data_IF_523999910747
#
_entry.id   IF_523999910747
#
_cell.length_a   1.000
_cell.length_b   1.000
_cell.length_c   1.000
_cell.angle_alpha   90.00
_cell.angle_beta   90.00
_cell.angle_gamma   90.00
#
_symmetry.space_group_name_H-M   'P 1'
#
loop_
_entity.id
_entity.type
_entity.pdbx_description
1 polymer ?
#
# COMPACT_ATOMS: atom_id res chain seq x y z
N UNK A 1 42.20 61.21 -22.53
CA UNK A 1 42.01 60.09 -23.22
C UNK A 1 41.87 58.90 -22.26
N UNK A 2 40.77 58.32 -22.17
CA UNK A 2 40.30 57.01 -21.32
C UNK A 2 41.19 55.60 -22.33
N UNK A 3 41.55 54.86 -21.24
CA UNK A 3 41.56 53.78 -21.95
C UNK A 3 40.75 52.81 -22.31
N UNK A 4 40.69 52.06 -23.18
CA UNK A 4 39.71 51.22 -24.27
C UNK A 4 39.31 50.06 -23.23
N UNK A 5 38.12 50.07 -22.86
CA UNK A 5 37.47 48.90 -21.94
C UNK A 5 37.66 47.83 -22.96
N UNK A 6 38.55 46.96 -22.48
CA UNK A 6 38.55 45.18 -22.43
C UNK A 6 37.01 44.76 -22.70
N UNK A 7 36.57 44.04 -23.34
CA UNK A 7 35.83 43.55 -22.98
C UNK A 7 35.76 41.77 -21.92
N UNK A 8 35.19 41.67 -21.47
CA UNK A 8 35.63 40.28 -20.65
C UNK A 8 34.79 39.21 -22.00
N UNK A 9 35.70 38.05 -21.97
CA UNK A 9 34.69 36.93 -22.65
C UNK A 9 33.32 36.64 -22.10
N UNK A 10 32.46 36.92 -23.36
CA UNK A 10 30.94 36.27 -22.22
C UNK A 10 31.10 34.75 -22.09
N UNK A 11 30.75 34.60 -20.77
CA UNK A 11 31.09 33.04 -20.17
C UNK A 11 30.15 32.15 -21.59
N UNK A 12 30.85 31.46 -22.16
CA UNK A 12 30.25 30.18 -22.94
C UNK A 12 28.69 29.48 -22.22
N UNK A 13 27.53 29.44 -22.56
CA UNK A 13 26.42 28.71 -21.73
C UNK A 13 27.04 27.38 -22.11
N UNK A 14 26.96 27.06 -20.66
CA UNK A 14 27.59 25.29 -20.50
C UNK A 14 26.57 24.54 -20.28
N UNK A 15 26.91 23.45 -21.67
CA UNK A 15 25.49 22.47 -22.04
C UNK A 15 25.64 21.54 -20.67
N UNK A 16 24.00 21.76 -20.94
CA UNK A 16 23.46 20.53 -19.53
C UNK A 16 24.06 19.36 -19.71
N UNK A 17 24.80 19.13 -18.48
CA UNK A 17 25.08 17.33 -18.54
C UNK A 17 24.22 16.30 -18.64
N UNK A 18 23.85 15.67 -19.65
CA UNK A 18 23.18 14.52 -19.55
C UNK A 18 23.48 13.20 -19.62
N UNK A 19 22.55 12.23 -19.88
CA UNK A 19 22.91 10.72 -19.60
C UNK A 19 22.13 10.18 -20.06
N UNK A 20 22.43 8.84 -21.10
CA UNK A 20 21.98 7.97 -21.75
C UNK A 20 22.42 6.58 -21.62
N UNK A 21 21.52 5.44 -20.50
CA UNK A 21 21.92 4.66 -20.03
C UNK A 21 23.30 5.09 -18.73
N UNK A 22 23.66 3.46 -18.57
CA UNK A 22 24.91 3.35 -17.80
C UNK A 22 25.16 1.75 -18.40
N UNK A 23 26.32 1.50 -18.43
CA UNK A 23 26.84 0.42 -18.65
C UNK A 23 26.51 -0.46 -16.87
N UNK A 24 26.22 -1.93 -17.54
CA UNK A 24 25.86 -3.20 -16.60
C UNK A 24 27.85 -3.21 -15.56
N UNK A 25 28.41 -3.40 -14.78
CA UNK A 25 29.30 -3.69 -13.82
C UNK A 25 29.43 -5.21 -14.58
N UNK A 26 31.20 -5.37 -14.35
CA UNK A 26 31.57 -7.02 -14.64
C UNK A 26 30.83 -7.76 -13.86
N UNK A 27 30.25 -7.75 -12.51
CA UNK A 27 29.54 -8.07 -11.83
C UNK A 27 28.21 -8.49 -11.85
N UNK A 28 27.63 -7.85 -13.04
CA UNK A 28 25.98 -8.68 -13.47
C UNK A 28 26.18 -8.74 -15.01
N UNK A 29 25.33 -9.71 -15.50
CA UNK A 29 25.00 -10.13 -16.88
C UNK A 29 23.84 -9.81 -17.57
N UNK A 30 23.83 -8.79 -18.89
CA UNK A 30 22.64 -8.41 -18.80
C UNK A 30 21.57 -9.05 -20.00
N UNK A 31 20.70 -9.45 -19.30
CA UNK A 31 19.44 -10.38 -19.77
C UNK A 31 19.79 -10.46 -21.45
N UNK A 32 19.82 -9.68 -21.95
CA UNK A 32 20.21 -9.80 -23.55
C UNK A 32 21.04 -10.24 -24.12
N UNK A 33 22.20 -10.66 -23.36
CA UNK A 33 23.32 -10.57 -23.96
C UNK A 33 23.54 -12.21 -23.88
N UNK A 34 24.34 -13.07 -24.88
CA UNK A 34 24.77 -14.93 -24.86
C UNK A 34 24.50 -15.52 -23.94
N UNK A 35 25.13 -14.91 -22.73
CA UNK A 35 25.44 -15.70 -21.27
C UNK A 35 23.80 -15.43 -21.03
N UNK A 36 23.66 -14.23 -21.15
CA UNK A 36 21.85 -13.81 -20.26
C UNK A 36 21.13 -14.69 -21.12
N UNK A 37 21.08 -15.12 -22.14
CA UNK A 37 19.97 -15.67 -22.63
C UNK A 37 19.86 -16.97 -22.33
N UNK A 38 21.49 -17.82 -22.31
CA UNK A 38 21.96 -19.19 -21.90
C UNK A 38 20.89 -19.63 -20.09
N UNK A 39 21.52 -18.15 -19.41
CA UNK A 39 20.92 -18.54 -17.69
C UNK A 39 19.60 -18.26 -17.89
N UNK A 40 18.94 -17.90 -18.94
CA UNK A 40 17.01 -17.97 -19.21
C UNK A 40 16.67 -18.87 -19.79
N UNK A 41 17.61 -19.77 -20.58
CA UNK A 41 17.48 -21.17 -20.79
C UNK A 41 17.18 -22.38 -19.79
N UNK A 42 18.61 -22.56 -19.31
CA UNK A 42 18.66 -23.33 -17.98
C UNK A 42 17.91 -22.72 -16.90
N UNK A 43 17.26 -21.66 -16.17
CA UNK A 43 16.35 -21.51 -15.45
C UNK A 43 15.06 -22.04 -16.29
N UNK A 44 14.06 -21.99 -17.43
CA UNK A 44 13.50 -22.26 -17.99
C UNK A 44 13.21 -23.69 -17.95
N UNK A 45 14.43 -24.42 -18.26
CA UNK A 45 14.62 -25.66 -18.02
C UNK A 45 14.08 -26.23 -16.52
N UNK A 46 14.43 -25.86 -15.54
CA UNK A 46 14.57 -25.95 -14.49
C UNK A 46 13.17 -25.15 -13.47
N UNK A 47 12.35 -24.84 -14.36
CA UNK A 47 11.18 -24.38 -13.94
C UNK A 47 11.01 -23.16 -13.03
N UNK A 48 12.80 -22.40 -12.87
CA UNK A 48 12.88 -21.34 -12.26
C UNK A 48 12.03 -19.57 -12.85
N UNK A 49 11.51 -19.90 -14.47
CA UNK A 49 10.76 -18.54 -14.88
C UNK A 49 9.32 -18.41 -14.59
N UNK A 50 8.77 -19.27 -13.18
CA UNK A 50 7.33 -19.01 -12.88
C UNK A 50 6.96 -17.69 -12.68
N UNK A 51 7.64 -16.72 -12.04
CA UNK A 51 7.35 -15.45 -11.99
C UNK A 51 7.67 -14.26 -13.05
N UNK A 52 8.31 -14.86 -14.47
CA UNK A 52 9.26 -14.07 -15.04
C UNK A 52 7.72 -13.22 -16.02
N UNK A 53 6.83 -14.47 -16.38
CA UNK A 53 5.45 -14.26 -17.43
C UNK A 53 4.76 -13.80 -16.76
N UNK A 54 4.23 -13.59 -15.65
CA UNK A 54 3.22 -12.64 -15.24
C UNK A 54 4.36 -10.93 -14.98
N UNK A 55 5.24 -11.21 -14.53
CA UNK A 55 5.77 -10.01 -14.20
C UNK A 55 6.33 -9.16 -15.66
N UNK A 56 6.42 -10.11 -16.47
CA UNK A 56 7.32 -9.19 -17.79
C UNK A 56 6.14 -8.17 -18.73
N UNK A 57 4.78 -9.00 -18.44
CA UNK A 57 3.61 -8.33 -19.09
C UNK A 57 3.15 -7.02 -18.23
N UNK A 58 3.71 -6.82 -17.23
CA UNK A 58 3.70 -5.61 -16.36
C UNK A 58 4.44 -4.71 -16.20
N UNK A 59 6.05 -5.12 -16.91
CA UNK A 59 6.91 -4.03 -16.83
C UNK A 59 7.10 -3.04 -17.41
N UNK A 60 7.03 -1.79 -16.46
CA UNK A 60 7.49 -0.82 -16.84
C UNK A 60 8.40 0.09 -16.68
N UNK A 61 9.10 1.78 -17.27
CA UNK A 61 9.66 2.25 -16.80
C UNK A 61 9.01 3.02 -15.31
N UNK A 62 10.00 2.99 -14.53
CA UNK A 62 9.46 4.11 -12.89
C UNK A 62 9.45 5.25 -13.87
N UNK A 63 8.74 6.43 -13.76
CA UNK A 63 7.89 7.30 -14.40
C UNK A 63 9.23 8.59 -14.14
N UNK A 64 9.57 8.51 -12.99
CA UNK A 64 10.85 9.39 -11.74
C UNK A 64 11.55 8.58 -11.24
N UNK A 65 12.58 9.49 -11.11
CA UNK A 65 13.92 8.60 -10.74
C UNK A 65 13.70 8.02 -9.52
N UNK A 66 13.04 9.03 -8.70
CA UNK A 66 12.90 8.37 -7.28
C UNK A 66 11.50 6.76 -7.22
N UNK A 67 10.96 6.74 -8.33
CA UNK A 67 9.79 6.16 -7.45
C UNK A 67 9.86 4.31 -7.97
N UNK A 68 10.66 4.02 -8.11
CA UNK A 68 11.46 2.56 -8.33
C UNK A 68 10.52 1.69 -7.36
N UNK A 69 10.21 2.26 -6.52
CA UNK A 69 9.22 1.39 -5.18
C UNK A 69 7.82 1.85 -5.42
N UNK A 70 7.32 2.34 -6.01
CA UNK A 70 6.26 2.94 -6.71
C UNK A 70 5.73 1.81 -7.51
N UNK A 71 6.85 1.96 -8.65
CA UNK A 71 6.93 1.14 -10.04
C UNK A 71 6.93 -0.32 -9.50
N UNK A 72 7.78 -0.77 -8.95
CA UNK A 72 8.13 -1.53 -8.46
C UNK A 72 6.24 -2.34 -7.88
N UNK A 73 5.92 -1.88 -6.78
CA UNK A 73 4.55 -1.93 -6.38
C UNK A 73 3.45 -1.79 -7.48
N UNK A 74 3.45 -1.55 -8.42
CA UNK A 74 2.29 -2.01 -9.09
C UNK A 74 2.65 -2.61 -10.40
N UNK A 75 3.82 -3.02 -10.51
CA UNK A 75 4.14 -4.21 -11.53
C UNK A 75 4.04 -5.71 -10.95
N UNK A 76 4.01 -5.99 -9.25
CA UNK A 76 3.47 -6.57 -8.41
C UNK A 76 1.90 -6.90 -8.16
N UNK A 77 1.49 -4.90 -7.56
CA UNK A 77 -0.37 -5.72 -8.57
C UNK A 77 -1.04 -6.02 -9.53
N UNK A 78 -0.65 -5.61 -10.50
CA UNK A 78 -1.25 -6.25 -11.73
C UNK A 78 -1.06 -7.11 -11.98
N UNK A 79 0.28 -7.89 -11.59
CA UNK A 79 0.83 -9.18 -11.97
C UNK A 79 0.10 -10.37 -11.31
N UNK A 80 -0.48 -10.20 -10.01
CA UNK A 80 -1.31 -10.52 -9.15
C UNK A 80 -2.26 -10.07 -9.60
N UNK A 81 -3.11 -9.76 -10.47
CA UNK A 81 -4.24 -9.49 -10.97
C UNK A 81 -4.98 -8.52 -9.60
N UNK A 82 -4.61 -7.65 -8.67
CA UNK A 82 -5.38 -7.05 -7.77
C UNK A 82 -6.19 -5.91 -9.30
N UNK A 83 -7.71 -5.65 -8.36
CA UNK A 83 -8.47 -4.93 -8.72
C UNK A 83 -8.23 -3.91 -7.94
N UNK A 84 -7.65 -2.45 -8.63
CA UNK A 84 -7.82 -1.38 -7.92
C UNK A 84 -9.43 -0.46 -7.35
N UNK A 85 -10.06 -1.02 -7.96
CA UNK A 85 -11.69 -0.81 -7.65
C UNK A 85 -11.58 0.76 -7.89
N UNK A 86 -11.05 1.10 -8.91
CA UNK A 86 -10.96 2.70 -9.06
C UNK A 86 -10.89 2.84 -10.76
N UNK A 87 -11.16 3.52 -11.43
CA UNK A 87 -11.25 4.18 -12.85
C UNK A 87 -9.58 4.57 -13.23
N UNK A 88 -8.98 3.82 -14.32
CA UNK A 88 -7.64 4.38 -14.31
C UNK A 88 -7.67 5.42 -15.61
N UNK A 89 -7.93 5.18 -16.77
CA UNK A 89 -8.54 6.03 -17.91
C UNK A 89 -9.58 5.35 -18.28
N UNK A 90 -10.63 5.55 -18.91
CA UNK A 90 -11.98 6.13 -19.17
C UNK A 90 -12.97 4.90 -18.30
N UNK A 91 -13.14 3.66 -19.11
CA UNK A 91 -13.42 2.34 -18.40
C UNK A 91 -13.03 1.49 -17.65
N UNK A 92 -11.47 1.64 -18.18
CA UNK A 92 -10.16 0.68 -17.92
C UNK A 92 -9.89 1.29 -16.28
N UNK A 93 -9.76 -0.58 -15.54
CA UNK A 93 -9.42 0.03 -14.01
C UNK A 93 -7.68 -0.63 -14.26
N UNK A 94 -6.67 0.17 -13.47
CA UNK A 94 -5.93 -0.78 -13.81
C UNK A 94 -4.56 -0.06 -12.79
N UNK A 95 -3.91 -0.57 -12.08
CA UNK A 95 -2.78 0.41 -11.31
C UNK A 95 -1.46 1.30 -12.35
N UNK A 96 -1.46 2.68 -11.26
CA UNK A 96 -0.81 3.57 -12.17
C UNK A 96 -0.03 3.92 -10.32
N UNK A 97 0.95 4.75 -10.79
CA UNK A 97 2.09 4.81 -9.33
C UNK A 97 1.46 6.08 -8.38
N UNK A 98 0.33 6.68 -9.40
CA UNK A 98 -0.43 8.23 -8.72
C UNK A 98 -1.11 7.14 -7.40
N UNK A 99 -2.26 6.30 -7.47
CA UNK A 99 -2.60 5.27 -6.76
C UNK A 99 -2.11 4.58 -5.47
N UNK A 100 -1.64 4.92 -5.49
CA UNK A 100 0.09 4.44 -4.41
C UNK A 100 0.01 5.94 -3.63
N UNK A 101 -0.76 6.65 -2.45
CA UNK A 101 -0.86 7.47 -1.89
C UNK A 101 -1.29 7.13 -0.32
N UNK A 102 -1.63 5.93 0.06
CA UNK A 102 -1.74 5.43 1.44
C UNK A 102 -1.36 6.17 2.65
N UNK A 103 0.05 5.73 2.30
CA UNK A 103 1.29 5.70 3.43
C UNK A 103 2.43 6.84 3.09
N UNK A 104 1.68 7.93 1.99
CA UNK A 104 2.86 8.58 1.34
C UNK A 104 2.42 9.66 1.03
N UNK A 105 2.83 11.13 0.74
CA UNK A 105 2.79 12.10 0.14
C UNK A 105 3.67 11.64 -1.48
N UNK A 106 3.43 12.19 -2.64
CA UNK A 106 3.80 11.54 -3.75
C UNK A 106 4.90 12.62 -4.48
N UNK A 107 4.31 14.10 -3.90
CA UNK A 107 5.41 14.83 -4.45
C UNK A 107 6.61 14.79 -3.10
N UNK A 108 6.42 14.48 -2.32
CA UNK A 108 7.91 13.88 -0.95
C UNK A 108 8.75 13.00 -1.41
N UNK A 109 8.07 12.16 -2.82
CA UNK A 109 8.54 10.92 -2.74
C UNK A 109 9.16 11.53 -3.87
N UNK A 110 8.73 12.24 -4.80
CA UNK A 110 10.02 12.37 -6.20
C UNK A 110 11.15 13.21 -5.16
N UNK A 111 11.29 13.98 -4.19
CA UNK A 111 12.52 13.81 -4.03
C UNK A 111 12.91 12.98 -2.95
N UNK A 112 12.59 12.01 -2.46
CA UNK A 112 13.27 11.20 -1.72
C UNK A 112 12.93 9.77 -1.57
N UNK A 113 12.29 9.36 -2.70
CA UNK A 113 12.15 7.77 -2.94
C UNK A 113 11.09 7.13 -1.56
N UNK A 114 11.01 5.85 -1.37
CA UNK A 114 9.97 5.15 -0.25
C UNK A 114 11.41 4.59 0.44
N UNK A 115 10.82 4.35 1.65
CA UNK A 115 11.91 3.32 2.90
C UNK A 115 11.32 1.78 2.60
N UNK A 116 12.15 0.87 3.21
CA UNK A 116 11.61 -0.64 3.56
C UNK A 116 10.50 -0.74 3.90
N UNK A 117 10.51 0.29 5.10
CA UNK A 117 9.02 -0.08 5.57
C UNK A 117 7.66 0.64 5.24
N UNK A 118 7.67 1.49 4.27
CA UNK A 118 7.14 2.60 3.09
C UNK A 118 6.37 1.64 2.47
N UNK A 119 7.56 0.89 1.87
CA UNK A 119 7.02 -0.05 0.69
C UNK A 119 6.06 -1.08 1.20
N UNK A 120 6.22 -2.08 1.99
CA UNK A 120 5.31 -2.66 3.02
C UNK A 120 4.28 -2.03 3.52
N UNK A 121 4.53 -0.89 4.01
CA UNK A 121 3.33 0.02 4.47
C UNK A 121 1.90 -0.21 2.81
N UNK A 122 2.18 0.46 1.92
CA UNK A 122 1.67 0.92 0.54
C UNK A 122 1.68 -0.57 0.07
N UNK A 123 2.54 -1.78 0.16
CA UNK A 123 1.44 -3.05 -0.05
C UNK A 123 0.54 -3.62 0.44
N UNK A 124 0.43 -3.56 2.05
CA UNK A 124 -0.51 -3.71 2.85
C UNK A 124 -1.76 -2.63 3.00
N UNK A 125 -1.78 -1.45 2.32
CA UNK A 125 -2.77 -0.67 1.76
C UNK A 125 -4.06 -0.92 0.91
N UNK A 126 -2.99 -1.44 -0.09
CA UNK A 126 -3.49 -2.22 -1.37
C UNK A 126 -3.96 -4.09 -1.21
N UNK A 127 -4.19 -3.96 -0.11
CA UNK A 127 -4.87 -5.77 0.02
C UNK A 127 -3.89 -6.74 0.03
N UNK A 128 -2.95 -6.53 -0.27
CA UNK A 128 -1.46 -7.92 -0.33
C UNK A 128 -1.42 -8.32 1.39
N UNK A 129 -0.96 -9.43 1.17
CA UNK A 129 -0.55 -9.98 2.08
C UNK A 129 1.35 -9.72 1.79
N UNK A 130 1.94 -9.46 2.94
CA UNK A 130 3.41 -8.83 3.03
C UNK A 130 4.30 -9.61 4.42
N UNK A 131 4.53 -9.99 3.67
CA UNK A 131 6.21 -10.72 4.48
C UNK A 131 7.41 -10.18 3.85
N UNK A 132 7.86 -9.19 4.87
CA UNK A 132 8.92 -8.08 4.62
C UNK A 132 9.97 -8.67 5.53
N UNK A 133 11.06 -8.93 5.31
CA UNK A 133 12.36 -9.53 5.86
C UNK A 133 13.45 -8.22 6.07
N UNK A 134 14.24 -7.39 7.22
CA UNK A 134 15.37 -7.17 6.88
C UNK A 134 16.29 -8.46 6.81
N UNK A 135 17.28 -7.47 5.46
CA UNK A 135 18.24 -8.35 5.17
C UNK A 135 19.28 -8.76 6.56
N UNK A 136 19.25 -8.07 7.51
CA UNK A 136 20.03 -8.42 8.87
C UNK A 136 19.63 -8.97 9.67
N UNK A 137 18.19 -9.58 9.40
CA UNK A 137 17.29 -10.88 10.05
C UNK A 137 17.47 -11.79 9.17
N UNK A 138 18.04 -12.29 8.52
CA UNK A 138 17.94 -12.97 7.65
C UNK A 138 19.25 -14.06 7.27
N UNK A 139 19.24 -14.66 6.93
CA UNK A 139 20.44 -15.66 6.39
C UNK A 139 20.45 -15.76 4.55
N UNK A 140 21.59 -16.03 4.27
CA UNK A 140 21.38 -16.34 2.92
C UNK A 140 20.99 -17.57 2.51
N UNK A 141 20.66 -18.49 3.01
CA UNK A 141 19.90 -19.76 2.79
C UNK A 141 18.38 -19.73 2.99
N UNK A 142 18.22 -18.85 4.10
CA UNK A 142 16.67 -18.87 3.98
C UNK A 142 16.23 -17.59 2.83
N UNK A 143 17.27 -16.50 1.99
CA UNK A 143 17.33 -15.69 1.15
C UNK A 143 17.06 -17.00 0.05
N UNK A 144 17.97 -17.47 -0.61
CA UNK A 144 17.60 -18.82 -1.25
C UNK A 144 16.41 -19.45 -1.72
N UNK A 145 15.75 -20.26 -0.08
CA UNK A 145 14.83 -20.93 0.05
C UNK A 145 13.75 -19.66 -0.72
N UNK A 146 13.44 -18.19 0.05
CA UNK A 146 12.48 -17.61 -0.34
C UNK A 146 12.25 -17.59 -1.88
N UNK A 147 13.72 -17.23 -2.80
CA UNK A 147 13.82 -17.00 -4.21
C UNK A 147 13.46 -18.60 -4.83
N UNK A 148 13.80 -20.17 -4.36
CA UNK A 148 12.98 -21.07 -4.62
C UNK A 148 11.65 -20.94 -4.80
N UNK A 149 11.02 -20.41 -3.23
CA UNK A 149 9.39 -20.78 -3.92
C UNK A 149 8.86 -19.61 -4.31
N UNK A 150 9.31 -18.52 -4.77
CA UNK A 150 8.53 -17.37 -5.40
C UNK A 150 8.76 -17.44 -6.75
N UNK A 151 9.94 -18.00 -7.38
CA UNK A 151 10.82 -18.01 -8.89
C UNK A 151 10.24 -19.88 -9.44
N UNK A 152 10.07 -20.40 -8.60
CA UNK A 152 10.17 -22.26 -8.80
C UNK A 152 8.09 -22.80 -8.62
N UNK A 153 8.34 -23.32 -9.19
CA UNK A 153 7.18 -24.41 -8.87
C UNK A 153 7.21 -25.67 -8.41
N UNK A 154 6.17 -25.94 -7.71
CA UNK A 154 6.18 -27.29 -6.64
C UNK A 154 5.19 -28.18 -6.78
N UNK A 155 4.52 -27.16 -7.75
CA UNK A 155 2.79 -27.50 -8.66
C UNK A 155 2.62 -27.27 -9.95
N UNK A 156 1.49 -27.56 -10.08
CA UNK A 156 1.57 -28.20 -12.10
C UNK A 156 1.44 -26.15 -12.56
N UNK A 157 2.22 -27.04 -13.76
CA UNK A 157 2.65 -25.37 -14.80
C UNK A 157 1.66 -25.00 -15.43
N UNK A 158 0.24 -25.38 -14.69
CA UNK A 158 -1.12 -24.36 -14.80
C UNK A 158 -1.68 -23.30 -14.92
N UNK A 159 -0.86 -23.40 -13.13
CA UNK A 159 -1.34 -22.03 -12.26
C UNK A 159 -0.45 -21.28 -11.95
N UNK A 160 -1.05 -19.68 -12.12
CA UNK A 160 -0.65 -18.74 -12.35
C UNK A 160 0.42 -18.35 -10.63
N UNK A 161 1.15 -17.47 -10.81
CA UNK A 161 2.19 -17.31 -9.24
C UNK A 161 0.80 -16.47 -8.62
N UNK A 162 0.57 -16.75 -7.23
CA UNK A 162 -0.34 -15.97 -6.22
C UNK A 162 0.87 -15.58 -5.30
N UNK A 163 2.33 -15.35 -5.73
CA UNK A 163 2.94 -14.79 -4.77
C UNK A 163 4.14 -13.99 -5.79
N UNK A 164 5.08 -12.75 -5.34
CA UNK A 164 5.98 -12.41 -6.17
C UNK A 164 7.12 -12.02 -4.85
N UNK A 165 8.49 -11.70 -5.68
CA UNK A 165 9.51 -11.32 -4.39
C UNK A 165 9.72 -10.04 -5.14
N UNK A 166 10.26 -9.37 -4.19
CA UNK A 166 10.46 -7.77 -4.28
C UNK A 166 12.34 -7.65 -3.25
N UNK A 167 12.51 -6.88 -4.17
CA UNK A 167 14.35 -7.01 -3.65
C UNK A 167 13.95 -5.53 -3.32
N UNK A 168 14.85 -4.74 -1.68
CA UNK A 168 15.67 -3.57 -1.15
C UNK A 168 16.32 -3.85 -1.56
N UNK A 169 17.53 -2.70 -2.38
CA UNK A 169 18.97 -3.29 -2.45
C UNK A 169 20.02 -2.55 -2.35
N UNK A 170 21.39 -2.06 -2.02
CA UNK A 170 21.77 -0.92 -2.11
C UNK A 170 22.47 -0.93 -3.58
N UNK A 171 22.63 -0.49 -4.78
CA UNK A 171 23.60 -0.43 -6.09
C UNK A 171 25.08 -0.27 -5.81
N UNK A 172 25.81 0.29 -4.57
CA UNK A 172 26.68 0.20 -4.21
C UNK A 172 27.47 -1.05 -4.00
N UNK A 173 27.27 -1.81 -3.44
CA UNK A 173 27.69 -3.56 -3.52
C UNK A 173 27.55 -4.09 -4.67
N UNK A 174 26.64 -3.84 -5.97
CA UNK A 174 26.58 -4.70 -7.11
C UNK A 174 27.55 -3.69 -8.01
N UNK A 175 28.01 -2.71 -7.75
CA UNK A 175 28.88 -1.94 -8.69
C UNK A 175 27.98 -1.49 -9.45
N UNK A 176 26.59 -0.88 -8.95
CA UNK A 176 25.36 0.06 -10.25
C UNK A 176 25.82 1.70 -9.25
N UNK A 177 25.66 2.44 -10.66
CA UNK A 177 25.47 3.97 -9.95
C UNK A 177 24.16 4.42 -9.29
N UNK A 178 24.21 4.80 -8.02
CA UNK A 178 22.88 5.03 -7.13
C UNK A 178 22.87 4.34 -6.05
N UNK A 179 21.89 4.59 -5.18
CA UNK A 179 22.06 4.44 -3.31
C UNK A 179 21.18 3.21 -3.68
N UNK A 180 19.95 3.46 -2.56
CA UNK A 180 18.89 2.22 -2.90
C UNK A 180 18.08 2.00 -4.34
N UNK A 181 17.49 0.50 -3.81
CA UNK A 181 16.90 0.60 -5.25
C UNK A 181 15.64 -0.69 -4.73
N UNK A 182 14.52 -0.89 -5.44
CA UNK A 182 13.32 -1.39 -5.32
C UNK A 182 13.30 -2.38 -7.05
N UNK A 183 12.95 -3.39 -7.05
CA UNK A 183 12.72 -4.32 -8.00
C UNK A 183 12.38 -5.70 -7.37
N UNK A 184 11.33 -5.99 -8.72
CA UNK A 184 10.60 -7.48 -8.73
C UNK A 184 11.73 -8.92 -9.26
N UNK A 185 12.04 -9.64 -8.85
CA UNK A 185 12.93 -10.87 -8.92
C UNK A 185 12.11 -11.59 -9.65
N UNK A 186 12.26 -11.91 -11.36
CA UNK A 186 11.76 -12.64 -12.53
C UNK A 186 11.67 -13.64 -12.14
N UNK A 187 13.47 -13.97 -12.03
CA UNK A 187 13.57 -15.89 -12.49
C UNK A 187 14.84 -15.79 -11.67
N UNK A 188 14.86 -17.48 -11.25
CA UNK A 188 16.11 -17.93 -10.81
C UNK A 188 16.95 -18.78 -11.37
N UNK A 189 17.96 -19.73 -11.32
CA UNK A 189 18.79 -19.75 -12.22
C UNK A 189 19.52 -20.96 -11.13
N UNK A 190 18.93 -22.12 -10.55
CA UNK A 190 19.45 -23.06 -9.79
C UNK A 190 20.89 -23.28 -9.71
N UNK A 191 21.26 -23.66 -11.09
CA UNK A 191 22.47 -24.29 -11.66
C UNK A 191 23.60 -23.37 -11.49
N UNK A 192 23.09 -21.84 -11.54
CA UNK A 192 24.53 -21.29 -11.71
C UNK A 192 24.04 -20.15 -10.12
N UNK A 193 23.46 -20.69 -9.39
CA UNK A 193 22.58 -19.55 -8.34
C UNK A 193 22.82 -17.99 -8.84
N UNK A 194 22.39 -17.71 -9.98
CA UNK A 194 21.64 -16.10 -10.47
C UNK A 194 20.23 -16.30 -10.27
N UNK A 195 19.90 -14.49 -10.07
CA UNK A 195 18.57 -14.04 -10.05
C UNK A 195 18.87 -13.45 -11.36
N UNK A 196 17.06 -12.94 -11.85
CA UNK A 196 16.83 -12.16 -12.64
C UNK A 196 16.17 -10.90 -12.02
N UNK A 197 16.75 -9.82 -11.92
CA UNK A 197 16.25 -8.39 -11.65
C UNK A 197 15.52 -7.59 -13.11
N UNK A 198 14.01 -7.54 -12.35
CA UNK A 198 13.52 -6.66 -13.71
C UNK A 198 13.39 -5.14 -13.03
N UNK A 199 14.66 -4.41 -13.43
CA UNK A 199 14.94 -3.07 -13.03
C UNK A 199 14.14 -2.32 -13.62
N UNK A 200 13.32 -1.43 -12.54
CA UNK A 200 12.44 -0.69 -13.25
C UNK A 200 12.86 0.85 -13.61
N UNK A 201 14.67 1.08 -13.16
CA UNK A 201 15.10 2.32 -13.81
C UNK A 201 15.63 1.89 -15.36
N UNK A 202 14.84 1.55 -16.77
CA UNK A 202 15.05 1.26 -17.58
C UNK A 202 15.70 2.00 -18.42
N UNK A 203 15.77 3.21 -18.26
CA UNK A 203 16.04 4.69 -18.82
C UNK A 203 18.04 4.52 -18.14
N UNK A 204 18.64 3.39 -17.26
CA UNK A 204 19.71 3.51 -16.84
C UNK A 204 20.55 1.74 -17.00
N UNK A 205 20.03 1.08 -16.38
CA UNK A 205 20.42 -0.27 -16.27
C UNK A 205 18.83 -1.63 -17.42
N UNK A 206 19.14 -1.91 -18.28
CA UNK A 206 18.21 -3.16 -18.32
C UNK A 206 17.83 -4.26 -17.51
N UNK A 207 17.64 -5.39 -17.57
CA UNK A 207 16.81 -6.40 -17.21
C UNK A 207 18.03 -7.33 -17.41
N UNK A 208 18.72 -7.47 -15.83
CA UNK A 208 19.82 -8.34 -15.80
C UNK A 208 20.02 -8.95 -14.68
N UNK A 209 21.09 -10.11 -14.73
CA UNK A 209 21.27 -11.11 -13.84
C UNK A 209 21.92 -10.90 -12.73
N UNK A 210 22.15 -11.10 -11.18
CA UNK A 210 23.06 -11.21 -10.59
C UNK A 210 22.97 -12.26 -9.68
N UNK A 211 24.54 -12.34 -9.23
CA UNK A 211 24.68 -14.01 -8.21
C UNK A 211 23.48 -13.37 -6.86
N UNK A 212 23.09 -14.86 -6.74
CA UNK A 212 22.18 -14.92 -5.25
C UNK A 212 22.99 -14.23 -3.60
N UNK A 213 24.04 -14.83 -3.67
CA UNK A 213 25.17 -14.12 -3.17
C UNK A 213 25.56 -12.71 -2.56
N UNK A 214 25.57 -12.47 -4.02
CA UNK A 214 26.12 -10.97 -3.91
C UNK A 214 24.36 -9.94 -3.83
N UNK A 215 23.40 -10.43 -4.31
CA UNK A 215 22.39 -9.46 -4.18
C UNK A 215 22.17 -9.78 -2.82
N UNK A 216 22.05 -10.89 -1.88
CA UNK A 216 21.92 -10.96 -0.40
C UNK A 216 22.98 -10.37 0.17
N UNK A 217 24.00 -9.84 0.20
CA UNK A 217 25.27 -8.85 0.13
C UNK A 217 24.96 -7.32 0.08
N UNK A 218 24.46 -7.25 -1.01
CA UNK A 218 23.52 -5.85 -1.15
C UNK A 218 22.35 -5.66 -0.31
N UNK A 219 21.62 -6.56 0.28
CA UNK A 219 20.92 -6.01 1.32
C UNK A 219 20.71 -5.82 2.86
N UNK A 220 21.71 -6.08 2.99
CA UNK A 220 22.50 -5.88 4.62
C UNK A 220 22.97 -4.55 4.94
N UNK A 221 23.86 -3.74 4.17
CA UNK A 221 24.01 -2.47 4.57
C UNK A 221 22.94 -1.59 5.10
N UNK A 222 23.17 -0.87 5.74
CA UNK A 222 22.20 0.22 6.27
C UNK A 222 21.65 1.04 5.51
N UNK A 223 20.49 1.58 5.26
CA UNK A 223 19.79 2.81 4.74
C UNK A 223 20.18 3.68 6.12
N UNK A 224 20.73 4.84 5.42
CA UNK A 224 21.08 5.96 6.13
C UNK A 224 20.03 6.80 6.34
N UNK A 225 18.65 6.48 6.03
CA UNK A 225 17.51 7.50 6.35
C UNK A 225 17.07 6.39 7.22
N UNK A 226 17.28 5.13 7.57
CA UNK A 226 16.55 4.64 9.02
C UNK A 226 16.90 3.64 9.64
N UNK A 227 18.83 3.88 9.53
CA UNK A 227 19.25 3.36 10.38
C UNK A 227 19.06 1.96 10.22
N UNK A 228 18.69 1.34 9.77
CA UNK A 228 18.09 0.11 9.43
C UNK A 228 18.77 -0.96 7.87
N UNK A 229 19.16 -2.30 7.90
CA UNK A 229 19.38 -2.56 6.80
C UNK A 229 17.94 -2.93 5.69
N UNK A 230 18.36 -3.10 4.33
CA UNK A 230 17.17 -3.08 3.26
C UNK A 230 17.04 -4.66 3.68
N UNK A 231 16.06 -5.28 2.46
CA UNK A 231 15.76 -6.50 2.57
C UNK A 231 14.89 -6.89 1.19
N UNK A 232 14.13 -8.22 1.69
CA UNK A 232 13.20 -8.50 0.40
C UNK A 232 11.85 -8.58 1.27
N UNK A 233 10.79 -9.03 0.13
CA UNK A 233 9.14 -8.54 0.72
C UNK A 233 8.48 -9.79 -0.38
N UNK A 234 7.96 -10.46 0.11
CA UNK A 234 7.03 -11.29 -0.37
C UNK A 234 5.79 -10.90 -0.45
N UNK A 235 5.41 -10.57 -1.83
CA UNK A 235 3.80 -9.97 -1.76
C UNK A 235 2.71 -11.51 -2.03
N UNK A 236 1.84 -11.56 -1.46
CA UNK A 236 0.89 -12.94 -2.29
C UNK A 236 -0.72 -11.94 -1.91
N UNK A 237 -1.37 -12.68 -3.12
CA UNK A 237 -2.92 -11.87 -3.08
C UNK A 237 -3.49 -13.28 -3.52
N UNK A 238 -4.76 -13.61 -2.67
CA UNK A 238 -5.39 -14.82 -3.01
C UNK A 238 -6.32 -14.43 -3.81
N UNK A 239 -6.69 -13.57 -4.44
CA UNK A 239 -8.17 -13.50 -4.76
C UNK A 239 -9.14 -13.09 -4.08
N UNK A 240 -10.31 -12.51 -4.23
CA UNK A 240 -11.53 -12.73 -3.55
C UNK A 240 -11.82 -13.65 -4.20
N UNK A 241 -12.24 -15.23 -3.85
CA UNK A 241 -12.61 -16.06 -4.64
C UNK A 241 -14.00 -16.22 -4.78
N UNK A 242 -14.37 -16.83 -5.64
CA UNK A 242 -16.22 -16.44 -5.82
C UNK A 242 -16.68 -17.88 -5.18
N UNK A 243 -15.58 -18.53 -5.53
CA UNK A 243 -16.03 -20.58 -4.44
C UNK A 243 -14.64 -21.16 -3.85
N UNK A 244 -14.62 -20.90 -2.60
CA UNK A 244 -13.85 -21.62 -1.96
C UNK A 244 -14.68 -22.15 -0.48
N UNK A 245 -15.41 -23.43 -0.63
CA UNK A 245 -15.52 -23.88 0.58
C UNK A 245 -14.22 -23.54 1.77
N UNK A 246 -14.68 -23.09 2.73
CA UNK A 246 -13.59 -22.76 4.17
C UNK A 246 -12.80 -23.67 4.65
N UNK A 247 -11.72 -24.32 4.44
CA UNK A 247 -10.93 -24.98 5.29
C UNK A 247 -10.17 -24.29 6.35
N UNK A 248 -10.06 -24.87 7.42
CA UNK A 248 -9.69 -24.24 8.95
C UNK A 248 -7.82 -23.92 8.62
N UNK A 249 -8.07 -22.76 8.30
CA UNK A 249 -6.08 -21.99 8.78
C UNK A 249 -6.43 -20.63 8.62
N UNK A 250 -5.65 -20.29 9.69
CA UNK A 250 -5.95 -18.76 9.42
C UNK A 250 -5.71 -17.91 8.59
N UNK A 251 -6.64 -17.12 7.32
CA UNK A 251 -6.44 -16.38 6.64
C UNK A 251 -6.79 -15.07 7.15
N UNK A 252 -5.69 -14.25 7.40
CA UNK A 252 -5.41 -12.80 7.28
C UNK A 252 -5.37 -12.05 6.12
N UNK A 253 -7.09 -12.57 5.34
CA UNK A 253 -6.89 -11.34 4.25
C UNK A 253 -8.06 -10.26 4.89
N UNK A 254 -6.79 -9.10 4.81
CA UNK A 254 -7.33 -7.74 4.55
C UNK A 254 -7.75 -7.66 3.02
N UNK A 255 -9.09 -7.78 3.12
CA UNK A 255 -10.00 -7.22 1.85
C UNK A 255 -9.51 -5.70 1.39
N UNK A 256 -9.34 -5.20 0.17
CA UNK A 256 -8.99 -3.88 -0.02
C UNK A 256 -10.39 -3.04 0.59
N UNK A 257 -9.85 -2.12 1.54
CA UNK A 257 -10.23 -0.80 1.69
C UNK A 257 -11.37 -0.28 0.88
N UNK A 258 -12.78 -0.52 1.28
CA UNK A 258 -13.62 -0.06 0.49
C UNK A 258 -14.58 1.07 0.94
N UNK A 259 -14.20 1.46 2.42
CA UNK A 259 -14.91 2.86 2.55
C UNK A 259 -13.46 3.76 2.70
N UNK A 260 -12.72 3.89 4.00
CA UNK A 260 -12.14 4.82 4.16
C UNK A 260 -10.60 5.15 3.71
N UNK A 261 -10.15 5.68 3.13
CA UNK A 261 -7.87 5.87 3.42
C UNK A 261 -8.10 6.90 4.43
N UNK A 262 -6.83 6.61 5.16
CA UNK A 262 -6.00 7.01 6.15
C UNK A 262 -5.16 8.03 5.46
N UNK A 263 -5.35 9.68 5.23
CA UNK A 263 -4.21 10.73 4.77
C UNK A 263 -3.20 10.74 5.66
N UNK A 264 -1.68 10.29 4.62
CA UNK A 264 -0.75 10.77 5.52
C UNK A 264 0.21 11.94 5.31
N UNK A 265 -0.54 13.01 4.72
CA UNK A 265 -0.40 14.30 4.28
C UNK A 265 -0.70 14.86 6.25
N UNK A 266 -1.17 14.32 7.33
CA UNK A 266 -1.67 14.43 8.39
C UNK A 266 -0.87 13.04 9.37
N UNK A 267 -0.12 12.94 8.78
CA UNK A 267 0.80 12.41 9.97
C UNK A 267 0.65 12.29 11.75
N UNK A 268 1.32 14.12 12.34
CA UNK A 268 0.90 14.29 13.29
C UNK A 268 -0.19 14.50 14.26
N UNK A 269 -1.84 14.20 12.94
CA UNK A 269 -2.51 13.94 14.01
C UNK A 269 -2.89 12.45 14.17
N UNK A 270 -2.48 11.61 13.59
CA UNK A 270 -2.26 10.09 14.04
C UNK A 270 -1.16 10.06 15.00
N UNK A 271 -0.04 10.42 15.03
CA UNK A 271 0.98 10.15 15.86
C UNK A 271 0.15 11.24 17.67
N UNK A 272 -0.49 11.94 17.39
CA UNK A 272 -1.81 13.04 18.48
C UNK A 272 -2.92 12.00 18.56
N UNK A 273 -3.69 11.25 17.87
CA UNK A 273 -4.62 10.23 18.33
C UNK A 273 -3.51 8.93 19.62
N UNK A 274 -2.60 8.60 19.01
CA UNK A 274 -1.84 7.24 19.51
C UNK A 274 -1.31 7.63 20.84
N UNK A 275 -0.98 9.42 20.84
CA UNK A 275 -0.47 9.23 22.35
C UNK A 275 -1.93 9.17 23.22
N UNK A 276 -3.08 10.01 22.68
CA UNK A 276 -4.40 9.80 23.90
C UNK A 276 -4.58 8.80 24.15
N UNK A 277 -4.45 7.42 22.86
CA UNK A 277 -4.78 6.33 22.99
C UNK A 277 -4.00 5.48 24.62
N UNK A 278 -2.57 5.78 23.83
CA UNK A 278 -1.45 5.40 25.28
C UNK A 278 -2.07 5.91 26.26
N UNK A 279 -1.76 7.37 26.37
CA UNK A 279 -2.48 7.95 28.02
C UNK A 279 -3.70 7.17 28.42
N UNK A 280 -4.93 6.95 27.56
CA UNK A 280 -5.64 6.63 28.35
C UNK A 280 -5.74 5.09 28.70
N UNK A 281 -4.90 4.19 28.15
CA UNK A 281 -4.45 3.03 28.38
C UNK A 281 -3.68 2.90 29.66
N UNK A 282 -3.27 3.60 30.20
CA UNK A 282 -2.07 3.74 31.29
C UNK A 282 -2.54 4.88 32.48
N UNK A 283 -3.53 5.07 32.77
CA UNK A 283 -4.08 5.59 33.93
C UNK A 283 -4.71 4.67 35.25
N UNK A 284 -4.37 4.46 36.16
CA UNK A 284 -4.73 3.99 37.32
C UNK A 284 -6.23 3.86 37.22
N UNK A 285 -7.23 4.71 36.85
CA UNK A 285 -8.87 4.59 36.74
C UNK A 285 -9.42 3.89 35.52
N UNK A 286 -8.27 3.68 34.55
CA UNK A 286 -9.48 2.28 33.74
C UNK A 286 -9.77 2.66 32.65
N UNK A 287 -9.89 4.04 31.87
CA UNK A 287 -11.03 4.39 31.21
C UNK A 287 -10.74 3.28 29.80
N UNK A 288 -11.28 2.29 29.73
CA UNK A 288 -11.19 1.70 28.85
C UNK A 288 -11.95 2.13 27.60
N UNK A 289 -11.42 1.67 26.67
CA UNK A 289 -11.48 2.80 25.24
C UNK A 289 -12.91 2.72 25.00
N UNK A 290 -13.80 3.87 24.65
CA UNK A 290 -15.23 3.30 24.32
C UNK A 290 -15.21 3.85 23.07
N UNK A 291 -16.46 4.17 22.75
CA UNK A 291 -17.03 4.84 21.36
C UNK A 291 -17.42 6.83 21.54
N UNK A 292 -17.92 6.72 22.80
CA UNK A 292 -18.23 8.03 23.45
C UNK A 292 -16.66 8.91 23.47
N UNK A 293 -15.62 8.33 24.03
CA UNK A 293 -14.32 8.90 24.53
C UNK A 293 -13.34 9.33 23.29
N UNK A 294 -13.84 8.06 21.95
CA UNK A 294 -13.02 8.16 20.88
C UNK A 294 -14.11 9.43 19.93
N UNK A 295 -15.19 9.63 20.22
CA UNK A 295 -15.87 10.61 19.13
C UNK A 295 -15.96 11.71 19.95
N UNK A 296 -15.16 12.18 21.09
CA UNK A 296 -15.07 12.96 21.69
C UNK A 296 -13.71 13.76 21.05
N UNK A 297 -12.60 12.64 21.22
CA UNK A 297 -11.29 13.49 20.78
C UNK A 297 -11.49 13.84 18.96
N UNK A 298 -12.22 12.35 18.20
CA UNK A 298 -12.59 13.56 17.05
C UNK A 298 -13.56 14.12 16.53
N UNK A 299 -14.19 14.63 17.48
CA UNK A 299 -15.00 15.69 17.14
C UNK A 299 -14.60 17.10 18.17
N UNK A 300 -13.65 17.01 19.07
CA UNK A 300 -13.16 18.11 19.72
C UNK A 300 -14.23 18.44 20.50
N UNK A 301 -14.31 18.05 21.29
CA UNK A 301 -15.92 17.67 22.53
C UNK A 301 -16.85 18.08 21.92
N UNK A 302 -17.49 17.34 20.83
CA UNK A 302 -18.39 17.29 20.14
C UNK A 302 -19.06 18.60 19.55
N UNK A 303 -17.68 19.69 19.08
CA UNK A 303 -17.76 21.23 18.79
C UNK A 303 -17.59 21.31 17.65
N UNK A 304 -16.76 19.99 16.58
CA UNK A 304 -16.31 20.09 15.01
C UNK A 304 -16.86 18.76 14.70
N UNK A 305 -17.82 18.53 14.20
CA UNK A 305 -18.23 17.24 13.74
C UNK A 305 -17.64 16.56 12.21
N UNK A 306 -16.43 17.46 11.59
CA UNK A 306 -15.89 17.79 10.37
C UNK A 306 -14.07 16.95 10.59
N UNK A 307 -14.09 17.21 12.03
CA UNK A 307 -12.68 17.17 12.40
C UNK A 307 -12.12 15.75 12.14
N UNK A 308 -12.60 14.29 12.18
CA UNK A 308 -12.58 13.48 11.40
C UNK A 308 -12.42 13.04 10.52
N UNK A 309 -12.32 14.32 9.46
CA UNK A 309 -12.61 14.10 7.60
C UNK A 309 -10.74 14.60 7.56
N UNK A 310 -10.22 14.84 8.56
CA UNK A 310 -8.64 15.37 8.42
C UNK A 310 -7.92 14.25 8.55
N UNK A 311 -8.56 13.32 9.14
CA UNK A 311 -7.94 12.24 9.73
C UNK A 311 -8.30 10.86 8.24
N UNK A 312 -9.39 10.53 7.43
CA UNK A 312 -9.84 9.98 7.25
C UNK A 312 -10.97 10.24 5.89
N UNK A 313 -10.61 9.52 4.34
CA UNK A 313 -11.26 10.13 3.33
C UNK A 313 -12.35 8.83 2.87
N UNK A 314 -13.81 8.98 2.18
CA UNK A 314 -14.09 7.83 1.76
C UNK A 314 -13.55 7.82 0.38
N UNK A 315 -12.78 7.05 -0.12
CA UNK A 315 -12.57 6.04 -0.73
C UNK A 315 -13.49 5.28 -1.68
N UNK A 316 -14.63 5.09 -1.52
CA UNK A 316 -15.13 4.65 -2.85
C UNK A 316 -15.63 5.42 -4.27
N UNK A 317 -15.41 4.91 -5.21
CA UNK A 317 -15.98 4.94 -6.24
C UNK A 317 -16.86 3.58 -6.85
N UNK A 318 -17.69 3.38 -6.67
CA UNK A 318 -18.24 1.67 -6.93
C UNK A 318 -18.64 1.81 -8.15
N UNK A 319 -17.71 0.93 -8.68
CA UNK A 319 -17.74 0.49 -10.16
C UNK A 319 -18.49 -0.60 -10.82
N UNK A 320 -19.37 -0.85 -9.95
CA UNK A 320 -20.67 -2.12 -10.43
C UNK A 320 -21.56 -2.07 -8.78
N UNK A 321 -22.23 -2.91 -9.50
CA UNK A 321 -24.06 -2.83 -7.72
C UNK A 321 -23.45 -3.54 -7.10
N UNK A 322 -22.27 -4.43 -6.98
CA UNK A 322 -21.94 -5.58 -5.76
C UNK A 322 -21.28 -4.96 -5.19
N UNK A 323 -20.15 -3.71 -5.04
CA UNK A 323 -19.73 -2.93 -4.63
C UNK A 323 -20.80 -1.88 -3.96
N UNK A 324 -21.46 -1.41 -4.47
CA UNK A 324 -22.91 -0.60 -3.70
C UNK A 324 -23.31 -1.01 -2.94
N UNK A 325 -24.08 -2.53 -3.06
CA UNK A 325 -24.72 -3.42 -1.98
C UNK A 325 -23.42 -4.35 -0.69
N UNK A 326 -22.10 -3.92 -1.39
CA UNK A 326 -21.30 -4.40 -0.02
C UNK A 326 -21.26 -3.27 0.84
N UNK A 327 -20.94 -2.44 0.33
CA UNK A 327 -21.13 -1.00 1.07
C UNK A 327 -22.34 -1.02 2.00
N UNK A 328 -23.14 -0.62 1.25
CA UNK A 328 -24.65 -0.54 1.73
C UNK A 328 -24.51 -1.51 3.29
N UNK A 329 -24.32 -3.17 3.09
CA UNK A 329 -24.44 -3.68 4.12
C UNK A 329 -23.29 -3.45 5.04
N UNK A 330 -22.09 -3.27 4.85
CA UNK A 330 -21.24 -2.89 6.11
C UNK A 330 -21.24 -1.81 6.62
N UNK A 331 -22.25 -0.58 5.53
CA UNK A 331 -22.80 0.60 6.41
C UNK A 331 -24.07 0.72 7.38
N UNK A 332 -25.06 -0.60 6.84
CA UNK A 332 -25.89 -0.49 7.81
C UNK A 332 -26.09 -1.60 9.47
N UNK A 333 -24.63 -2.61 9.27
CA UNK A 333 -23.94 -3.16 10.08
C UNK A 333 -23.18 -1.98 11.16
N UNK A 334 -22.83 -1.37 10.18
CA UNK A 334 -21.88 0.04 11.28
C UNK A 334 -22.99 0.61 12.19
N UNK A 335 -23.83 0.92 11.60
CA UNK A 335 -24.87 1.62 11.71
C UNK A 335 -25.68 0.89 13.70
N UNK A 336 -25.97 -0.54 13.25
CA UNK A 336 -26.40 -1.49 14.00
C UNK A 336 -25.61 -1.46 15.45
N UNK A 337 -24.31 -1.33 15.35
CA UNK A 337 -23.07 -2.04 15.81
C UNK A 337 -23.38 -0.77 16.78
N UNK A 338 -23.64 0.88 16.62
CA UNK A 338 -23.37 2.28 16.82
C UNK A 338 -24.47 2.13 17.75
N UNK A 339 -25.83 1.84 18.00
CA UNK A 339 -26.71 1.76 18.76
C UNK A 339 -26.73 0.86 19.04
N UNK A 340 -26.07 -0.37 19.00
CA UNK A 340 -25.94 -0.91 20.54
C UNK A 340 -24.94 -1.07 21.56
N UNK A 341 -23.95 -0.36 21.36
CA UNK A 341 -22.64 -0.01 21.86
C UNK A 341 -23.03 1.49 22.78
N UNK A 342 -23.71 2.82 22.20
CA UNK A 342 -24.64 3.94 22.76
C UNK A 342 -25.32 3.20 23.98
N UNK A 343 -26.33 1.88 23.63
CA UNK A 343 -27.29 1.79 24.55
C UNK A 343 -26.46 0.91 25.58
N UNK A 344 -25.19 0.37 25.47
CA UNK A 344 -24.23 0.00 27.04
C UNK A 344 -24.07 1.02 27.99
N UNK A 345 -23.31 2.39 27.25
CA UNK A 345 -22.59 3.28 27.89
C UNK A 345 -23.51 4.25 28.52
N UNK A 346 -24.81 4.07 28.81
CA UNK A 346 -25.69 4.30 29.72
C UNK A 346 -25.23 6.22 29.99
N UNK A 347 -24.48 7.16 29.93
CA UNK A 347 -24.00 8.09 29.33
C UNK A 347 -24.16 8.87 28.36
N UNK A 348 -24.53 10.29 28.22
CA UNK A 348 -24.37 11.28 26.91
C UNK A 348 -24.63 10.62 25.60
N UNK A 349 -25.61 11.19 25.31
CA UNK A 349 -26.25 10.94 23.92
C UNK A 349 -25.05 11.44 22.45
N UNK A 350 -24.47 10.97 22.00
CA UNK A 350 -23.95 11.60 20.35
C UNK A 350 -24.98 12.30 19.71
N UNK A 351 -24.66 13.74 19.90
CA UNK A 351 -25.35 14.16 18.91
C UNK A 351 -25.90 14.28 17.43
N UNK A 352 -27.29 13.97 17.46
CA UNK A 352 -27.43 13.37 16.21
C UNK A 352 -27.15 14.52 14.70
N UNK A 353 -26.40 15.35 14.70
CA UNK A 353 -25.32 16.05 13.44
C UNK A 353 -24.36 15.33 13.32
N UNK A 354 -23.74 13.80 14.14
CA UNK A 354 -23.01 13.40 13.51
C UNK A 354 -23.81 12.24 12.43
N UNK A 355 -24.19 12.02 12.67
CA UNK A 355 -25.53 10.70 11.86
C UNK A 355 -25.83 11.38 10.72
N UNK A 356 -25.57 12.89 10.53
CA UNK A 356 -26.36 13.32 9.20
C UNK A 356 -24.97 13.16 8.57
N UNK A 357 -25.26 12.23 7.12
CA UNK A 357 -24.36 12.79 6.08
C UNK A 357 -23.82 14.00 5.52
N UNK A 358 -23.07 14.57 5.52
CA UNK A 358 -22.74 15.70 4.69
C UNK A 358 -23.62 16.38 3.22
N UNK A 359 -24.80 16.93 3.77
CA UNK A 359 -25.55 17.74 2.57
C UNK A 359 -25.32 18.98 2.84
N UNK A 360 -24.93 20.21 2.02
CA UNK A 360 -25.31 21.59 2.11
C UNK A 360 -24.09 22.39 3.21
N UNK A 361 -23.17 22.52 3.26
CA UNK A 361 -22.76 23.72 4.00
C UNK A 361 -21.36 24.36 3.26
N UNK A 362 -21.04 25.37 2.05
CA UNK A 362 -20.32 26.02 1.62
C UNK A 362 -19.29 25.51 1.13
N UNK A 363 -19.15 25.40 -0.55
CA UNK A 363 -19.08 26.74 -1.03
C UNK A 363 -17.65 26.85 -1.83
N UNK A 364 -17.22 26.85 -2.53
CA UNK A 364 -16.28 27.06 -3.68
C UNK A 364 -16.63 28.40 -4.03
N UNK A 365 -15.74 29.35 -4.28
CA UNK A 365 -16.29 30.70 -5.10
C UNK A 365 -15.99 30.61 -6.40
N UNK A 366 -16.71 30.58 -7.15
CA UNK A 366 -16.42 30.21 -8.58
C UNK A 366 -17.44 29.41 -9.23
N UNK A 367 -18.73 29.78 -9.42
CA UNK A 367 -19.89 29.43 -10.01
C UNK A 367 -19.51 29.49 -11.65
N UNK A 368 -19.77 28.38 -12.63
CA UNK A 368 -20.65 28.37 -13.82
C UNK A 368 -21.37 26.74 -14.26
N UNK A 369 -22.46 27.38 -15.01
CA UNK A 369 -23.49 26.76 -14.95
C UNK A 369 -23.94 25.22 -15.73
N UNK A 370 -24.65 24.67 -14.90
CA UNK A 370 -24.88 23.59 -15.05
C UNK A 370 -25.39 23.15 -16.52
N UNK A 371 -25.16 22.29 -17.55
CA UNK A 371 -25.51 21.55 -18.61
C UNK A 371 -25.90 19.91 -17.87
N UNK A 372 -27.44 19.78 -18.38
CA UNK A 372 -28.07 18.05 -18.10
C UNK A 372 -26.68 17.31 -18.17
N UNK A 373 -25.70 17.01 -18.61
CA UNK A 373 -24.89 15.93 -18.65
C UNK A 373 -24.00 15.64 -17.36
N UNK A 374 -23.83 16.72 -16.47
CA UNK A 374 -23.04 16.32 -15.39
C UNK A 374 -23.84 15.84 -14.09
N UNK A 375 -25.29 15.44 -14.43
CA UNK A 375 -26.02 15.41 -13.39
C UNK A 375 -25.86 13.70 -12.95
N UNK A 376 -24.93 13.16 -13.80
CA UNK A 376 -24.87 11.74 -13.10
C UNK A 376 -23.37 11.28 -12.43
N UNK A 377 -22.77 12.73 -12.29
CA UNK A 377 -21.52 12.83 -11.66
C UNK A 377 -21.88 12.75 -10.13
N UNK A 378 -23.07 13.13 -9.85
CA UNK A 378 -23.40 13.60 -8.24
C UNK A 378 -24.01 12.57 -7.53
N UNK A 379 -23.99 11.18 -8.07
CA UNK A 379 -24.98 9.70 -8.27
C UNK A 379 -24.40 9.28 -7.76
N UNK A 380 -22.47 9.27 -7.79
CA UNK A 380 -21.82 7.88 -7.23
C UNK A 380 -20.73 8.25 -5.90
N UNK A 381 -21.01 9.07 -5.53
CA UNK A 381 -20.58 9.18 -3.66
C UNK A 381 -21.49 8.59 -3.12
N UNK A 382 -21.13 7.64 -2.22
CA UNK A 382 -21.45 6.72 -1.31
C UNK A 382 -21.63 8.00 -0.15
N UNK A 383 -22.63 8.85 0.41
CA UNK A 383 -22.78 9.39 1.91
C UNK A 383 -22.42 8.90 3.30
N UNK A 384 -21.27 8.44 3.77
CA UNK A 384 -20.92 8.42 4.75
C UNK A 384 -21.05 9.35 5.76
N UNK A 385 -21.36 9.09 7.03
CA UNK A 385 -21.55 10.07 8.39
C UNK A 385 -20.35 10.10 9.05
N UNK A 386 -20.10 11.07 9.59
CA UNK A 386 -18.96 11.31 10.89
C UNK A 386 -19.08 10.15 11.98
N UNK A 387 -20.11 9.92 12.11
CA UNK A 387 -20.56 8.52 12.74
C UNK A 387 -19.93 7.18 12.57
N UNK A 388 -20.23 7.22 11.38
CA UNK A 388 -19.88 5.46 10.56
C UNK A 388 -18.47 6.08 10.71
N UNK A 389 -17.56 6.90 10.28
CA UNK A 389 -16.30 6.97 10.24
C UNK A 389 -15.65 7.21 11.59
N UNK A 390 -16.07 7.76 12.37
CA UNK A 390 -15.96 7.51 14.10
C UNK A 390 -15.79 6.16 14.46
N UNK A 391 -16.75 5.32 13.92
CA UNK A 391 -16.85 4.53 14.79
C UNK A 391 -16.08 3.22 14.34
N UNK A 392 -15.45 3.26 12.74
CA UNK A 392 -14.56 2.36 12.10
C UNK A 392 -12.97 2.83 13.15
N UNK A 393 -12.86 3.72 13.17
CA UNK A 393 -11.69 4.44 13.77
C UNK A 393 -11.75 3.95 15.28
N UNK A 394 -12.84 3.97 16.12
CA UNK A 394 -13.15 3.10 17.36
C UNK A 394 -12.72 1.60 17.33
N UNK A 395 -13.29 1.12 16.23
CA UNK A 395 -12.50 -0.45 16.33
C UNK A 395 -11.27 -0.51 16.43
N UNK A 396 -10.51 0.49 14.80
CA UNK A 396 -9.54 0.36 14.86
C UNK A 396 -8.24 1.16 16.28
N UNK A 397 -8.73 1.66 16.90
CA UNK A 397 -8.33 1.32 18.37
C UNK A 397 -8.52 0.52 19.29
N UNK A 398 -8.97 -0.37 19.25
CA UNK A 398 -9.21 -1.61 20.30
C UNK A 398 -8.36 -2.70 19.82
N UNK A 399 -7.68 -3.90 20.88
CA UNK A 399 -7.39 -4.80 20.52
C UNK A 399 -7.70 -5.55 19.37
N UNK A 400 -7.20 -6.59 18.70
CA UNK A 400 -7.81 -7.78 17.65
C UNK A 400 -8.98 -8.15 17.90
N UNK A 401 -8.98 -8.80 19.23
CA UNK A 401 -9.75 -9.97 19.53
C UNK A 401 -11.59 -8.92 20.61
N UNK A 402 -11.22 -7.80 21.16
CA UNK A 402 -11.95 -7.00 20.62
C UNK A 402 -13.13 -6.43 19.82
N UNK A 403 -12.14 -6.27 18.84
CA UNK A 403 -12.72 -5.69 17.71
C UNK A 403 -14.14 -6.97 17.01
N UNK A 404 -13.55 -8.49 16.71
CA UNK A 404 -13.87 -9.10 16.52
C UNK A 404 -15.21 -9.60 17.34
N UNK A 405 -15.28 -9.18 18.78
CA UNK A 405 -16.40 -9.62 19.81
C UNK A 405 -17.34 -8.37 19.49
N UNK A 406 -16.98 -7.24 19.10
CA UNK A 406 -18.21 -6.07 18.68
C UNK A 406 -18.82 -6.37 17.58
N UNK A 407 -18.05 -7.19 16.74
CA UNK A 407 -18.18 -7.03 15.13
C UNK A 407 -19.60 -8.40 15.00
N UNK A 408 -19.03 -9.42 16.07
CA UNK A 408 -19.61 -10.61 15.71
C UNK A 408 -20.50 -10.74 17.06
N UNK A 409 -21.29 -9.73 17.65
CA UNK A 409 -21.96 -9.52 18.99
C UNK A 409 -23.30 -9.72 18.41
N UNK A 410 -23.25 -11.15 18.77
CA UNK A 410 -25.11 -12.00 17.88
C UNK A 410 -26.33 -10.56 18.79
N UNK A 411 -27.27 -10.27 18.03
CA UNK A 411 -27.78 -10.06 18.22
C UNK A 411 -29.57 -10.72 18.98
N UNK A 412 -30.82 -10.31 19.47
CA UNK A 412 -32.07 -10.72 19.03
C UNK A 412 -32.91 -11.34 18.38
N UNK A 413 -33.75 -12.37 18.52
CA UNK A 413 -33.77 -13.04 17.05
C UNK A 413 -34.54 -12.21 16.05
N UNK A 414 -34.40 -11.29 15.30
CA UNK A 414 -34.67 -10.15 14.42
C UNK A 414 -33.80 -9.48 13.35
N UNK A 415 -32.66 -9.78 14.01
CA UNK A 415 -31.33 -9.16 12.73
C UNK A 415 -31.17 -10.16 11.89
N UNK A 416 -31.25 -9.67 10.74
CA UNK A 416 -30.82 -10.43 9.53
C UNK A 416 -29.67 -10.96 9.58
N UNK A 417 -29.51 -12.07 9.15
CA UNK A 417 -28.69 -13.05 8.48
C UNK A 417 -27.42 -12.14 8.18
N UNK A 418 -26.54 -11.26 8.49
CA UNK A 418 -25.31 -10.63 8.05
C UNK A 418 -24.51 -11.51 7.94
N UNK A 419 -24.08 -11.68 6.23
CA UNK A 419 -22.86 -12.40 5.74
C UNK A 419 -21.63 -12.32 6.73
N UNK A 420 -20.90 -13.42 7.17
CA UNK A 420 -19.74 -13.29 7.72
C UNK A 420 -18.86 -12.52 6.52
N UNK A 421 -18.70 -12.24 5.19
CA UNK A 421 -18.05 -11.23 4.16
C UNK A 421 -18.43 -9.81 4.82
N UNK A 422 -19.51 -9.47 5.29
CA UNK A 422 -19.63 -7.91 5.29
C UNK A 422 -18.88 -7.87 6.50
N UNK A 423 -18.79 -9.12 7.75
CA UNK A 423 -18.06 -8.89 9.15
C UNK A 423 -16.80 -8.54 8.82
N UNK A 424 -16.21 -10.05 8.20
CA UNK A 424 -14.72 -9.42 7.82
C UNK A 424 -14.01 -8.33 7.12
N UNK A 425 -15.07 -7.99 5.96
CA UNK A 425 -14.97 -6.90 5.47
C UNK A 425 -14.49 -5.72 6.34
N UNK A 426 -15.79 -5.24 7.35
CA UNK A 426 -15.95 -4.27 8.44
C UNK A 426 -15.05 -4.09 9.46
N UNK A 427 -13.84 -5.91 9.52
CA UNK A 427 -13.01 -6.10 10.68
C UNK A 427 -11.05 -5.54 9.60
N UNK A 428 -11.72 -5.45 8.64
CA UNK A 428 -10.37 -5.72 7.50
C UNK A 428 -10.38 -3.83 7.42
N UNK A 429 -11.37 -2.78 7.33
CA UNK A 429 -11.03 -1.71 7.38
C UNK A 429 -10.70 -1.12 8.60
N UNK A 430 -11.01 -1.41 10.02
CA UNK A 430 -10.44 -1.03 11.00
C UNK A 430 -9.04 -1.55 11.00
N UNK A 431 -8.71 -2.44 10.66
CA UNK A 431 -7.18 -2.97 10.94
C UNK A 431 -6.25 -2.30 9.98
N UNK A 432 -7.03 -1.76 8.54
CA UNK A 432 -5.80 -0.88 7.96
C UNK A 432 -6.14 0.19 8.34
N UNK A 433 -6.80 1.14 9.03
CA UNK A 433 -6.54 2.56 10.14
C UNK A 433 -6.21 1.81 11.18
N UNK A 434 -5.74 0.79 11.76
CA UNK A 434 -4.99 0.28 12.82
C UNK A 434 -3.90 0.41 12.54
N UNK A 435 -3.37 -0.23 11.40
CA UNK A 435 -1.80 -0.34 10.90
C UNK A 435 -1.35 1.22 10.48
N UNK A 436 -1.92 1.78 9.67
CA UNK A 436 -2.37 3.45 9.51
C UNK A 436 -1.88 4.10 10.78
N UNK A 437 -2.57 3.80 11.72
CA UNK A 437 -1.95 4.97 12.96
C UNK A 437 -0.82 4.23 13.54
N UNK A 438 -0.31 3.15 13.34
CA UNK A 438 0.45 2.01 14.46
C UNK A 438 2.48 2.31 13.51
N UNK A 439 1.85 2.52 11.90
CA UNK A 439 3.32 3.02 10.97
C UNK A 439 3.54 4.70 11.27
N UNK A 440 2.45 5.05 11.74
CA UNK A 440 2.90 6.62 11.89
C UNK A 440 4.24 6.89 12.73
N UNK A 441 4.68 5.69 13.52
CA UNK A 441 5.82 5.74 14.41
C UNK A 441 7.22 5.60 13.73
N UNK A 442 6.79 5.00 12.54
CA UNK A 442 8.19 4.27 11.22
C UNK A 442 7.98 5.52 10.35
N UNK A 443 9.39 5.93 10.48
CA UNK A 443 10.43 6.82 10.19
C UNK A 443 9.89 8.30 10.02
N UNK A 444 10.54 9.49 10.59
CA UNK A 444 10.73 10.56 10.62
C UNK A 444 12.22 10.43 10.59
#
# INVERSE_FOLDING_TARGET
MQPPLTKQPTAQPSIPRTFYRRQLPDTTISFSSPEGRKLFASSMASGGTRAFFSLIEQLQTQPEPAYCGLTTLVIVLNALAVDPRRSWKGPWRWYEESMLNCCVDLEKVKETGITFSTFACLAKCQGLDVNAVHGSNSTIDDFRRVVKETCSSSTSEDDQPTSFLVVSYTRKVIGQTGTGHFSPIGAYDEESDYLLVLDTARFKYGVHWIPLKLMFDALTPLDPDTGKSRGYIVLSYNGVSKDRKLGNGQLSHLPLSVLFESKMSKDYLRRTYKQYLMRSMNDDDGENINLSSVASFWTQNYTNNTFVWELIEPQLQPVDSYDIETVSSVRDLIKELIDLDLAKEKKLQMPKTLFMTAKESSGFPGGECCTSSTCNTVQRLIKISPAEAIFVIYLASLPVDSRRDIVYRKQQPKASDVSDTVRQQLLAEASLISYALETCDLDI
#
